data_IF_911121484213
#
_entry.id   IF_911121484213
#
_cell.length_a   1.000
_cell.length_b   1.000
_cell.length_c   1.000
_cell.angle_alpha   90.00
_cell.angle_beta   90.00
_cell.angle_gamma   90.00
#
_symmetry.space_group_name_H-M   'P 1'
#
loop_
_entity.id
_entity.type
_entity.pdbx_description
1 polymer ?
#
# COMPACT_ATOMS: atom_id res chain seq x y z
N UNK A 1 -16.99 -60.74 4.64
CA UNK A 1 -16.37 -60.21 3.55
C UNK A 1 -16.20 -58.81 3.19
N UNK A 2 -14.58 -58.60 4.24
CA UNK A 2 -14.35 -57.12 4.17
C UNK A 2 -14.15 -56.78 2.62
N UNK A 3 -15.30 -55.71 2.12
CA UNK A 3 -14.51 -54.78 1.21
C UNK A 3 -12.45 -54.50 1.10
N UNK A 4 -12.18 -54.52 -0.15
CA UNK A 4 -10.90 -54.29 0.14
C UNK A 4 -10.91 -52.60 0.42
N UNK A 5 -10.13 -52.45 1.10
CA UNK A 5 -9.73 -51.06 1.50
C UNK A 5 -8.08 -50.47 0.32
N UNK A 6 -9.01 -49.65 -0.75
CA UNK A 6 -7.96 -49.50 -2.23
C UNK A 6 -7.30 -47.95 -1.23
N UNK A 7 -5.85 -48.24 -0.97
CA UNK A 7 -5.30 -47.45 -0.64
C UNK A 7 -4.99 -46.50 -1.84
N UNK A 8 -5.25 -45.72 -2.39
CA UNK A 8 -4.91 -44.58 -3.30
C UNK A 8 -3.66 -44.33 -2.98
N UNK A 9 -2.77 -44.34 -4.14
CA UNK A 9 -1.21 -45.18 -4.36
C UNK A 9 -1.25 -43.07 -4.07
N UNK A 10 -0.34 -42.65 -3.56
CA UNK A 10 0.50 -41.03 -3.27
C UNK A 10 0.31 -40.57 -4.92
N UNK A 11 -0.47 -39.30 -4.89
CA UNK A 11 -0.16 -38.78 -6.06
C UNK A 11 1.73 -38.40 -6.54
N UNK A 12 1.57 -38.57 -7.39
CA UNK A 12 3.43 -38.04 -7.57
C UNK A 12 3.42 -36.47 -6.80
N UNK A 13 4.52 -36.26 -6.53
CA UNK A 13 4.78 -35.00 -5.46
C UNK A 13 5.05 -34.00 -7.40
N UNK A 14 4.03 -33.23 -7.44
CA UNK A 14 4.35 -32.08 -8.65
C UNK A 14 5.36 -31.58 -8.01
N UNK A 15 6.05 -30.33 -8.83
CA UNK A 15 6.84 -28.95 -8.25
C UNK A 15 6.35 -28.70 -7.22
N UNK A 16 7.28 -28.01 -6.82
CA UNK A 16 6.93 -26.94 -4.67
C UNK A 16 6.12 -25.94 -5.80
N UNK A 17 5.16 -25.17 -4.68
CA UNK A 17 4.78 -23.59 -5.08
C UNK A 17 5.71 -23.12 -4.46
N UNK A 18 5.94 -22.36 -5.78
CA UNK A 18 6.65 -20.84 -5.79
C UNK A 18 6.04 -19.56 -5.23
N UNK A 19 5.88 -19.22 -3.95
CA UNK A 19 5.85 -18.09 -3.98
C UNK A 19 6.65 -16.52 -3.34
N UNK A 20 6.22 -15.24 -3.11
CA UNK A 20 7.31 -14.17 -3.00
C UNK A 20 6.67 -13.18 -2.18
N UNK A 21 7.73 -12.63 -1.07
CA UNK A 21 7.11 -11.04 -0.85
C UNK A 21 7.86 -10.44 -1.94
N UNK A 22 7.03 -9.24 -2.57
CA UNK A 22 7.45 -8.14 -3.09
C UNK A 22 7.30 -6.90 -2.24
N UNK A 23 8.06 -6.56 -1.48
CA UNK A 23 8.14 -5.64 -0.10
C UNK A 23 9.36 -4.14 0.10
N UNK A 24 9.02 -3.46 0.26
CA UNK A 24 9.83 -2.14 0.48
C UNK A 24 10.92 -2.33 1.60
N UNK A 25 11.95 -3.25 1.32
CA UNK A 25 13.38 -3.40 2.08
C UNK A 25 14.30 -2.35 1.98
N UNK A 26 14.18 -1.51 0.73
CA UNK A 26 14.75 -0.20 0.71
C UNK A 26 13.26 0.38 0.53
N UNK A 27 14.28 2.29 0.32
CA UNK A 27 13.22 3.24 0.36
C UNK A 27 12.05 3.58 0.74
N UNK A 28 11.04 4.59 0.56
CA UNK A 28 10.44 5.26 1.76
C UNK A 28 9.81 4.26 2.71
N UNK A 29 9.43 3.18 2.82
CA UNK A 29 8.88 2.09 4.06
C UNK A 29 9.81 1.62 4.17
N UNK A 30 10.92 1.45 3.92
CA UNK A 30 11.87 0.21 4.55
C UNK A 30 12.22 -0.32 6.19
N UNK A 31 11.21 0.17 6.50
CA UNK A 31 11.25 0.38 8.13
C UNK A 31 9.74 -1.22 8.22
N UNK A 32 9.14 -0.49 7.46
CA UNK A 32 7.57 -1.40 7.88
C UNK A 32 7.20 -2.71 6.65
N UNK A 33 8.22 -2.72 5.57
CA UNK A 33 8.41 -3.78 4.41
C UNK A 33 8.74 -5.35 5.44
N UNK A 34 9.90 -5.36 6.07
CA UNK A 34 10.12 -6.36 6.40
C UNK A 34 9.20 -6.98 7.54
N UNK A 35 8.62 -6.33 8.41
CA UNK A 35 7.12 -6.83 8.87
C UNK A 35 6.25 -7.17 8.54
N UNK A 36 5.99 -6.39 7.36
CA UNK A 36 4.87 -7.04 6.34
C UNK A 36 5.26 -8.40 5.79
N UNK A 37 6.43 -8.65 4.97
CA UNK A 37 6.79 -9.65 4.54
C UNK A 37 7.02 -10.82 5.49
N UNK A 38 7.37 -10.66 6.85
CA UNK A 38 7.53 -11.20 7.90
C UNK A 38 5.81 -12.17 7.97
N UNK A 39 4.88 -11.37 7.83
CA UNK A 39 3.51 -11.47 7.82
C UNK A 39 3.05 -12.95 6.91
N UNK A 40 3.93 -12.99 5.72
CA UNK A 40 3.30 -14.11 4.63
C UNK A 40 4.46 -14.82 4.62
N UNK A 41 5.78 -14.81 5.07
CA UNK A 41 6.67 -16.28 6.01
C UNK A 41 6.02 -17.35 6.67
N UNK A 42 5.25 -16.15 7.97
CA UNK A 42 4.46 -17.38 9.14
C UNK A 42 3.28 -17.79 8.20
N UNK A 43 2.61 -17.16 7.52
CA UNK A 43 1.60 -18.08 6.57
C UNK A 43 2.53 -19.40 6.04
N UNK A 44 3.37 -19.25 5.06
CA UNK A 44 3.86 -20.25 4.48
C UNK A 44 4.41 -21.58 5.30
N UNK A 45 5.36 -20.98 6.58
CA UNK A 45 6.02 -21.60 7.36
C UNK A 45 4.83 -22.31 7.91
N UNK A 46 3.42 -22.23 8.41
CA UNK A 46 2.09 -23.02 8.73
C UNK A 46 1.88 -24.13 8.09
N UNK A 47 1.63 -23.71 6.64
CA UNK A 47 1.25 -24.48 5.66
C UNK A 47 2.25 -25.59 5.47
N UNK A 48 4.07 -25.23 5.07
CA UNK A 48 4.57 -26.14 5.48
C UNK A 48 4.47 -27.14 6.53
N UNK A 49 4.73 -26.80 7.70
CA UNK A 49 4.52 -27.29 9.16
C UNK A 49 2.98 -28.35 8.72
N UNK A 50 1.98 -28.25 8.39
CA UNK A 50 1.25 -28.99 8.08
C UNK A 50 1.40 -30.09 6.60
N UNK A 51 2.25 -29.82 5.79
CA UNK A 51 2.66 -30.84 5.10
C UNK A 51 2.77 -30.01 4.00
N UNK A 52 2.79 -28.43 3.72
CA UNK A 52 2.88 -28.02 2.39
C UNK A 52 1.60 -27.99 1.58
N UNK A 53 2.24 -28.12 -0.12
CA UNK A 53 0.87 -27.97 -1.12
C UNK A 53 1.25 -29.41 -1.99
N UNK A 54 0.37 -30.03 -1.97
CA UNK A 54 0.69 -31.34 -2.55
C UNK A 54 1.64 -32.19 -1.94
N UNK A 55 2.29 -32.62 -0.66
CA UNK A 55 2.83 -32.91 -0.24
C UNK A 55 4.55 -32.26 -0.05
N UNK A 56 4.45 -31.39 -0.70
CA UNK A 56 5.67 -30.26 -0.93
C UNK A 56 6.10 -28.85 0.02
N UNK A 57 6.80 -28.94 0.71
CA UNK A 57 6.94 -27.66 1.11
C UNK A 57 6.89 -25.81 0.02
N UNK A 58 6.03 -25.42 0.39
CA UNK A 58 6.15 -24.00 -0.72
C UNK A 58 7.75 -23.36 -0.51
N UNK A 59 8.11 -23.23 -1.81
CA UNK A 59 9.28 -22.18 -1.52
C UNK A 59 9.11 -21.35 -1.45
N UNK A 60 9.85 -20.22 -0.77
CA UNK A 60 9.51 -18.55 -0.74
C UNK A 60 10.48 -17.93 -0.48
N UNK A 61 10.33 -16.99 -2.02
CA UNK A 61 11.48 -15.93 -2.10
C UNK A 61 10.92 -14.16 -1.51
N UNK A 62 12.30 -13.76 -1.57
CA UNK A 62 12.18 -12.18 -1.20
C UNK A 62 12.46 -11.40 -2.42
N UNK A 63 11.50 -9.89 -2.42
CA UNK A 63 12.00 -9.38 -3.58
C UNK A 63 12.04 -7.58 -3.16
N UNK A 64 12.72 -6.52 -3.52
CA UNK A 64 12.49 -5.66 -3.47
C UNK A 64 11.67 -4.76 -3.86
N UNK A 65 10.38 -4.15 -3.56
CA UNK A 65 9.96 -2.97 -4.45
C UNK A 65 10.31 -2.01 -4.19
N UNK A 66 11.11 -1.27 -2.85
CA UNK A 66 11.74 -0.19 -2.80
C UNK A 66 10.72 0.98 -3.02
N UNK A 67 9.04 0.75 -2.93
CA UNK A 67 7.98 1.71 -2.50
C UNK A 67 8.35 2.60 -4.11
N UNK A 68 9.07 2.30 -5.19
CA UNK A 68 9.27 2.92 -6.64
C UNK A 68 9.03 1.90 -7.73
N UNK A 69 8.39 2.42 -8.59
CA UNK A 69 7.99 1.68 -9.87
C UNK A 69 8.76 1.03 -10.60
N UNK A 70 10.72 1.60 -11.04
CA UNK A 70 11.70 1.13 -11.45
C UNK A 70 12.44 -0.49 -10.56
N UNK A 71 11.94 -0.40 -9.36
CA UNK A 71 12.56 -1.09 -8.06
C UNK A 71 11.69 -1.87 -7.92
N UNK A 72 10.51 -1.95 -8.33
CA UNK A 72 9.25 -2.62 -7.97
C UNK A 72 9.62 -3.89 -9.13
N UNK A 73 9.58 -3.05 -10.49
CA UNK A 73 9.56 -4.20 -11.99
C UNK A 73 10.75 -4.67 -11.46
N UNK A 74 12.34 -4.76 -11.21
CA UNK A 74 13.26 -5.46 -11.55
C UNK A 74 13.16 -6.56 -10.42
N UNK A 75 12.37 -6.17 -9.10
CA UNK A 75 12.07 -7.27 -8.05
C UNK A 75 11.08 -7.95 -8.15
N UNK A 76 10.45 -8.23 -9.05
CA UNK A 76 9.05 -8.96 -9.71
C UNK A 76 9.76 -9.52 -10.55
N UNK A 77 10.30 -9.26 -12.01
CA UNK A 77 11.01 -9.73 -12.69
C UNK A 77 11.98 -11.09 -11.69
N UNK A 78 12.90 -10.57 -10.93
CA UNK A 78 13.52 -11.56 -10.80
C UNK A 78 12.95 -12.39 -10.22
N UNK A 79 11.71 -12.52 -9.27
CA UNK A 79 11.07 -13.82 -8.45
C UNK A 79 10.42 -14.32 -9.53
N UNK A 80 9.92 -13.96 -10.59
CA UNK A 80 8.99 -14.70 -11.72
C UNK A 80 10.18 -15.68 -12.19
N UNK A 81 11.76 -14.88 -12.16
CA UNK A 81 12.49 -15.90 -13.38
C UNK A 81 12.93 -17.00 -12.59
N UNK A 82 12.51 -16.94 -11.18
CA UNK A 82 13.18 -17.96 -9.90
C UNK A 82 11.57 -18.75 -9.69
N UNK A 83 11.02 -18.98 -10.40
CA UNK A 83 9.58 -19.45 -10.97
C UNK A 83 8.85 -19.01 -9.80
N UNK A 84 8.30 -17.77 -9.34
CA UNK A 84 7.38 -17.62 -8.61
C UNK A 84 6.02 -17.59 -9.33
N UNK A 85 5.26 -17.84 -8.53
CA UNK A 85 3.55 -18.06 -9.25
C UNK A 85 2.61 -17.66 -8.80
N UNK A 86 2.84 -16.64 -7.25
CA UNK A 86 1.80 -15.65 -6.84
C UNK A 86 3.34 -14.94 -5.70
N UNK A 87 2.91 -13.53 -5.96
CA UNK A 87 3.55 -12.98 -5.33
C UNK A 87 2.16 -11.79 -4.06
N UNK A 88 2.80 -11.94 -2.81
CA UNK A 88 2.27 -10.97 -2.14
C UNK A 88 3.03 -9.30 -2.01
N UNK A 89 2.68 -8.67 -2.16
CA UNK A 89 2.84 -7.55 -2.92
C UNK A 89 2.48 -6.57 -3.82
N UNK A 90 2.91 -4.89 -4.31
CA UNK A 90 3.87 -4.38 -3.64
C UNK A 90 2.86 -3.61 -2.32
N UNK A 91 3.20 -2.74 -1.28
CA UNK A 91 3.35 -2.34 -0.56
C UNK A 91 2.79 -0.95 -0.76
N UNK A 92 3.55 -0.14 -1.96
CA UNK A 92 2.74 1.06 -2.20
C UNK A 92 1.98 1.17 -3.29
N UNK A 93 1.23 1.69 -3.50
CA UNK A 93 -0.14 1.96 -4.45
C UNK A 93 0.60 2.19 -5.89
N UNK A 94 1.75 3.04 -5.82
CA UNK A 94 2.33 3.37 -7.35
C UNK A 94 3.69 2.19 -7.70
N UNK A 95 4.12 1.44 -7.13
CA UNK A 95 4.39 0.27 -7.54
C UNK A 95 3.74 -0.99 -7.76
N UNK A 96 2.35 -1.14 -7.04
CA UNK A 96 1.42 -2.02 -7.43
C UNK A 96 1.06 -1.58 -8.78
N UNK A 97 0.52 -0.47 -9.24
CA UNK A 97 -0.08 -0.01 -10.43
C UNK A 97 0.73 -0.44 -11.50
N UNK A 98 2.29 0.30 -11.31
CA UNK A 98 3.16 -0.32 -11.79
C UNK A 98 3.68 -1.90 -12.96
N UNK A 99 3.13 -2.87 -11.86
CA UNK A 99 3.47 -3.84 -11.88
C UNK A 99 2.13 -4.82 -12.71
N UNK A 100 0.75 -4.15 -12.44
CA UNK A 100 -0.29 -4.96 -13.30
C UNK A 100 -0.15 -5.63 -14.48
N UNK A 101 0.69 -5.06 -15.50
CA UNK A 101 0.85 -5.06 -17.08
C UNK A 101 2.08 -6.61 -17.07
N UNK A 102 3.16 -6.71 -16.51
CA UNK A 102 4.11 -7.41 -16.04
C UNK A 102 3.11 -9.23 -15.35
N UNK A 103 2.63 -8.82 -14.21
CA UNK A 103 1.93 -9.86 -13.72
C UNK A 103 0.69 -10.46 -14.64
N UNK A 104 0.00 -9.76 -15.10
CA UNK A 104 -1.02 -10.05 -16.31
C UNK A 104 -0.36 -10.85 -17.60
N UNK A 105 0.94 -10.14 -18.10
CA UNK A 105 2.15 -11.16 -18.71
C UNK A 105 2.27 -12.55 -18.14
N UNK A 106 2.77 -12.21 -17.53
CA UNK A 106 3.39 -13.19 -16.35
C UNK A 106 2.63 -14.34 -16.23
N UNK A 107 1.24 -13.80 -16.00
CA UNK A 107 -0.05 -14.63 -15.61
C UNK A 107 0.19 -15.84 -13.88
N UNK A 108 0.92 -14.50 -13.09
CA UNK A 108 1.49 -14.70 -11.72
C UNK A 108 0.00 -13.30 -10.87
N UNK A 109 0.17 -14.53 -9.98
CA UNK A 109 -1.04 -13.78 -8.55
C UNK A 109 -0.22 -12.72 -7.95
N UNK A 110 -0.94 -11.60 -8.09
CA UNK A 110 -0.41 -10.49 -6.93
C UNK A 110 -1.47 -9.64 -6.06
N UNK A 111 -1.08 -10.32 -4.70
CA UNK A 111 -1.66 -9.63 -3.55
C UNK A 111 -1.45 -8.90 -2.50
N UNK A 112 -2.15 -7.54 -2.84
CA UNK A 112 -1.17 -6.36 -2.14
C UNK A 112 -2.12 -6.32 -0.81
N UNK A 113 -1.14 -6.16 0.55
CA UNK A 113 -1.59 -6.09 1.52
C UNK A 113 -1.77 -4.55 2.38
N UNK A 114 -1.69 -4.05 1.24
CA UNK A 114 -1.40 -2.28 2.11
C UNK A 114 -2.15 -1.15 1.02
N UNK A 115 -1.92 -1.73 -0.53
CA UNK A 115 -1.86 -0.55 -1.76
C UNK A 115 -3.56 -0.22 -1.53
N UNK A 116 -3.70 1.24 -1.03
CA UNK A 116 -5.23 1.62 -1.10
C UNK A 116 -5.61 2.59 -1.67
N UNK A 117 -4.67 2.68 -3.14
CA UNK A 117 -5.17 3.80 -4.18
C UNK A 117 -6.69 3.69 -4.80
N UNK A 118 -7.45 4.52 -5.15
CA UNK A 118 -8.72 4.03 -5.69
C UNK A 118 -9.19 3.99 -6.95
N UNK A 119 -7.23 4.19 -7.55
CA UNK A 119 -7.27 3.80 -9.57
C UNK A 119 -7.04 2.49 -8.89
N UNK A 120 -6.72 1.65 -8.11
CA UNK A 120 -6.38 -0.01 -8.13
C UNK A 120 -7.82 -0.47 -8.24
N UNK A 121 -8.74 -0.34 -8.11
CA UNK A 121 -10.03 -0.56 -7.91
C UNK A 121 -10.59 -0.59 -9.54
N UNK A 122 -10.50 0.30 -10.76
CA UNK A 122 -10.81 0.72 -11.40
C UNK A 122 -9.87 0.32 -12.78
N UNK A 123 -8.86 -0.09 -12.50
CA UNK A 123 -7.80 -0.07 -13.59
C UNK A 123 -7.98 -1.82 -14.04
N UNK A 124 -7.48 -1.79 -15.36
CA UNK A 124 -7.29 -3.49 -15.99
C UNK A 124 -6.59 -4.07 -14.90
N UNK A 125 -6.84 -5.45 -14.31
CA UNK A 125 -6.27 -5.76 -13.87
C UNK A 125 -6.18 -7.54 -14.64
N UNK A 126 -6.68 -7.98 -15.26
CA UNK A 126 -6.87 -9.05 -15.73
C UNK A 126 -7.20 -10.40 -15.14
N UNK A 127 -7.73 -10.02 -13.97
CA UNK A 127 -7.72 -11.26 -12.97
C UNK A 127 -6.60 -11.52 -11.78
N UNK A 128 -5.77 -10.99 -12.52
CA UNK A 128 -3.94 -11.02 -11.64
C UNK A 128 -4.04 -10.48 -10.60
N UNK A 129 -5.05 -9.34 -10.17
CA UNK A 129 -4.49 -8.75 -9.08
C UNK A 129 -5.73 -8.58 -7.68
N UNK A 130 -5.39 -8.61 -6.83
CA UNK A 130 -6.41 -8.44 -5.78
C UNK A 130 -5.60 -7.51 -4.23
N UNK A 131 -6.27 -7.06 -3.27
CA UNK A 131 -5.97 -6.43 -2.54
C UNK A 131 -6.84 -7.13 -1.04
N UNK A 132 -6.01 -7.31 0.09
CA UNK A 132 -6.75 -7.26 1.05
C UNK A 132 -6.67 -5.92 2.07
N UNK A 133 -6.45 -4.76 1.54
CA UNK A 133 -6.69 -3.66 1.98
C UNK A 133 -8.23 -3.08 1.86
N UNK A 134 -8.64 -1.89 2.44
CA UNK A 134 -9.88 -1.18 1.77
C UNK A 134 -8.97 -0.20 1.05
N UNK A 135 -10.43 0.43 0.09
CA UNK A 135 -10.06 1.40 -0.54
C UNK A 135 -10.00 2.87 -0.32
N UNK A 136 -8.79 3.32 -0.44
CA UNK A 136 -8.76 5.16 0.02
C UNK A 136 -10.65 6.08 -0.17
N UNK A 137 -10.93 5.42 -1.38
CA UNK A 137 -12.02 5.44 -1.45
C UNK A 137 -12.90 5.93 -0.65
N UNK A 138 -12.92 4.79 0.47
CA UNK A 138 -14.22 4.45 1.36
C UNK A 138 -13.22 5.18 3.17
N UNK A 139 -11.92 5.11 3.10
CA UNK A 139 -10.83 5.59 3.93
C UNK A 139 -11.23 7.29 4.11
N UNK A 140 -11.50 8.25 2.79
CA UNK A 140 -11.62 9.39 2.60
C UNK A 140 -13.30 9.75 3.16
N UNK A 141 -14.33 8.80 3.07
CA UNK A 141 -15.46 9.19 3.42
C UNK A 141 -15.60 8.96 5.08
N UNK A 142 -15.07 8.03 5.42
CA UNK A 142 -14.72 7.88 7.19
C UNK A 142 -13.99 9.20 7.39
N UNK A 143 -13.04 9.55 7.13
CA UNK A 143 -12.32 10.63 7.80
C UNK A 143 -12.64 11.73 7.26
N UNK A 144 -13.36 12.58 6.10
CA UNK A 144 -14.81 13.72 5.98
C UNK A 144 -15.56 13.34 7.02
N UNK A 145 -16.42 12.48 7.25
CA UNK A 145 -17.48 11.99 8.61
C UNK A 145 -16.63 12.39 9.95
N UNK A 146 -15.94 11.85 10.46
CA UNK A 146 -15.10 12.70 11.69
C UNK A 146 -14.76 13.71 11.79
N UNK A 147 -13.81 14.72 10.57
CA UNK A 147 -13.73 15.94 10.42
C UNK A 147 -15.08 16.71 10.96
N UNK A 148 -16.41 16.55 10.44
CA UNK A 148 -17.43 17.03 10.13
C UNK A 148 -18.30 16.98 11.68
N UNK A 149 -17.99 15.34 12.40
CA UNK A 149 -18.39 15.20 13.79
C UNK A 149 -17.51 16.13 14.83
N UNK A 150 -16.50 16.71 14.22
CA UNK A 150 -15.19 17.25 15.14
C UNK A 150 -15.64 19.32 15.00
N UNK A 151 -16.61 19.06 14.03
CA UNK A 151 -16.87 20.77 14.12
C UNK A 151 -16.21 21.29 12.84
N UNK A 152 -15.29 20.83 12.47
CA UNK A 152 -14.32 21.19 11.24
C UNK A 152 -15.08 21.82 10.19
N UNK A 153 -14.94 22.77 9.82
CA UNK A 153 -15.91 23.73 8.35
C UNK A 153 -14.77 23.79 7.60
N UNK A 154 -14.16 24.21 7.73
CA UNK A 154 -12.45 24.32 6.48
C UNK A 154 -11.48 23.03 6.96
N UNK A 155 -10.78 22.71 5.80
CA UNK A 155 -9.46 22.00 6.37
C UNK A 155 -8.56 22.50 4.78
N UNK A 156 -7.09 22.01 5.24
CA UNK A 156 -5.89 22.20 4.14
C UNK A 156 -5.85 20.41 3.96
N UNK A 157 -5.18 20.15 3.21
CA UNK A 157 -4.55 18.53 2.84
C UNK A 157 -3.06 19.03 2.24
N UNK A 158 -2.13 18.28 3.31
CA UNK A 158 -0.89 18.07 2.63
C UNK A 158 -1.05 16.68 2.54
N UNK A 159 -0.22 16.27 1.47
CA UNK A 159 -0.20 14.97 0.55
C UNK A 159 0.97 14.99 -0.32
N UNK A 160 1.63 13.23 -0.40
CA UNK A 160 2.56 12.95 -1.04
C UNK A 160 1.66 13.29 -2.66
N UNK A 161 2.65 13.43 -3.79
CA UNK A 161 2.43 13.83 -5.10
C UNK A 161 2.30 12.28 -6.02
N UNK A 162 2.03 11.22 -5.41
CA UNK A 162 1.50 9.33 -5.79
C UNK A 162 0.32 8.93 -5.79
N UNK A 163 0.34 7.93 -6.32
CA UNK A 163 -1.11 7.53 -6.29
C UNK A 163 -1.83 7.16 -5.12
N UNK A 164 -0.89 6.77 -4.32
CA UNK A 164 -1.65 7.02 -3.10
C UNK A 164 -2.22 8.13 -2.35
N UNK A 165 -1.42 9.24 -2.05
CA UNK A 165 -1.35 10.58 -1.91
C UNK A 165 -2.46 11.18 -2.48
N UNK A 166 -2.86 11.61 -3.82
CA UNK A 166 -3.64 12.07 -4.61
C UNK A 166 -4.77 11.29 -4.30
N UNK A 167 -4.37 10.19 -4.50
CA UNK A 167 -5.54 9.50 -4.24
C UNK A 167 -6.65 9.42 -3.06
N UNK A 168 -6.07 9.30 -1.71
CA UNK A 168 -6.69 9.87 -0.27
C UNK A 168 -7.44 10.89 -0.31
N UNK A 169 -6.12 12.22 -0.96
CA UNK A 169 -6.63 13.71 -0.78
C UNK A 169 -7.54 13.92 -1.48
N UNK A 170 -7.96 13.37 -2.73
CA UNK A 170 -9.16 13.44 -3.81
C UNK A 170 -10.55 13.04 -3.00
N UNK A 171 -10.19 11.58 -2.34
CA UNK A 171 -11.07 11.16 -2.02
C UNK A 171 -12.06 12.00 -0.52
N UNK A 172 -10.86 12.26 0.44
CA UNK A 172 -11.24 13.38 1.30
C UNK A 172 -11.93 14.28 1.23
N UNK A 173 -11.25 15.19 0.25
CA UNK A 173 -11.96 16.33 -0.57
C UNK A 173 -13.12 16.89 -0.99
N UNK A 174 -13.79 15.24 -1.72
CA UNK A 174 -14.91 15.32 -2.71
C UNK A 174 -15.75 15.05 -1.70
N UNK A 175 -15.14 13.49 -0.42
CA UNK A 175 -16.28 13.66 1.11
C UNK A 175 -16.36 14.63 1.76
N UNK A 176 -15.77 15.51 1.46
CA UNK A 176 -16.12 16.30 3.17
C UNK A 176 -16.60 17.45 2.18
N UNK A 177 -16.58 18.12 1.25
CA UNK A 177 -17.41 19.24 0.09
C UNK A 177 -18.72 18.55 0.23
N UNK A 178 -18.90 17.65 -0.28
CA UNK A 178 -20.41 16.58 -0.01
C UNK A 178 -20.99 16.75 1.13
N UNK A 179 -20.41 17.01 2.23
CA UNK A 179 -20.65 17.17 3.50
C UNK A 179 -21.18 18.59 3.91
N UNK A 180 -20.63 19.81 3.03
CA UNK A 180 -20.72 20.87 3.02
C UNK A 180 -19.20 21.45 4.03
N UNK A 181 -18.47 20.90 4.00
CA UNK A 181 -17.08 21.45 4.44
C UNK A 181 -16.44 22.54 2.96
N UNK A 182 -15.39 22.93 3.40
CA UNK A 182 -14.29 23.86 2.87
C UNK A 182 -13.21 22.99 2.56
N UNK A 183 -12.72 22.92 1.43
CA UNK A 183 -10.77 22.86 1.20
C UNK A 183 -10.77 24.07 0.43
N UNK A 184 -9.89 24.34 1.92
CA UNK A 184 -8.78 26.27 1.28
C UNK A 184 -7.41 25.51 0.83
N UNK A 185 -6.55 24.79 0.76
CA UNK A 185 -5.79 24.52 0.11
C UNK A 185 -5.81 22.69 -0.32
N UNK A 186 -4.97 22.56 -1.34
CA UNK A 186 -4.62 20.46 -1.45
C UNK A 186 -2.94 21.21 -1.73
N UNK A 187 -2.06 20.71 -0.96
CA UNK A 187 -0.79 20.96 -1.09
C UNK A 187 0.35 19.70 -1.26
N UNK A 188 0.75 19.39 -2.39
CA UNK A 188 1.43 17.92 -3.15
C UNK A 188 3.31 18.34 -2.74
N UNK A 189 3.62 17.63 -2.37
CA UNK A 189 5.14 17.17 -2.22
C UNK A 189 5.55 16.39 -3.02
N UNK A 190 6.63 16.31 -3.37
CA UNK A 190 7.60 15.26 -4.59
C UNK A 190 7.93 14.28 -3.41
N UNK A 191 7.81 12.99 -3.89
CA UNK A 191 7.67 11.57 -3.14
C UNK A 191 9.70 11.70 -2.39
N UNK A 192 10.52 12.15 -3.11
CA UNK A 192 11.81 12.24 -2.89
C UNK A 192 12.41 13.76 -2.37
N UNK A 193 11.30 14.94 -2.02
CA UNK A 193 11.68 16.01 -1.40
C UNK A 193 12.57 15.47 -0.26
N UNK A 194 13.13 16.31 0.01
CA UNK A 194 13.75 16.42 1.61
C UNK A 194 13.85 17.99 2.28
N UNK A 195 12.94 18.90 1.11
CA UNK A 195 12.76 19.93 1.99
C UNK A 195 11.26 20.33 1.74
N UNK A 196 10.36 20.86 2.75
CA UNK A 196 9.07 21.18 2.38
C UNK A 196 8.70 22.87 3.15
N UNK A 197 9.36 23.10 3.54
CA UNK A 197 9.36 24.59 4.75
C UNK A 197 7.68 25.21 3.15
N UNK A 198 8.18 24.93 2.17
CA UNK A 198 7.14 26.00 1.23
C UNK A 198 5.73 25.14 1.46
N UNK A 199 5.83 24.05 0.83
CA UNK A 199 4.41 23.33 1.41
C UNK A 199 3.82 23.33 2.75
N UNK A 200 4.45 23.01 3.70
CA UNK A 200 4.18 23.53 5.04
C UNK A 200 3.75 25.14 4.99
N UNK A 201 4.54 25.96 4.33
CA UNK A 201 4.09 27.55 4.82
C UNK A 201 2.41 27.34 3.90
N UNK A 202 2.56 26.72 2.73
CA UNK A 202 1.45 26.38 1.69
C UNK A 202 0.17 26.28 2.41
N UNK A 203 0.23 25.14 3.43
CA UNK A 203 -0.92 24.34 3.55
C UNK A 203 -1.54 25.37 5.33
N UNK A 204 -1.05 26.03 5.62
CA UNK A 204 -1.64 26.37 6.47
C UNK A 204 -2.19 27.98 6.40
N UNK A 205 -1.94 28.56 4.61
CA UNK A 205 -2.76 29.48 3.97
C UNK A 205 -4.39 29.41 4.13
N UNK A 206 -4.84 30.35 4.09
CA UNK A 206 -6.13 30.20 4.20
C UNK A 206 -7.30 30.22 5.28
N UNK A 207 -6.19 30.29 6.68
CA UNK A 207 -7.11 29.75 8.03
C UNK A 207 -7.96 28.55 8.24
N UNK A 208 -7.48 27.51 7.80
CA UNK A 208 -7.80 26.49 8.07
C UNK A 208 -8.22 25.84 9.13
N UNK A 209 -9.70 25.32 9.91
CA UNK A 209 -9.94 24.88 10.68
C UNK A 209 -8.85 23.20 11.45
N UNK A 210 -8.65 22.78 10.58
CA UNK A 210 -7.96 21.33 10.22
C UNK A 210 -6.91 21.42 9.46
N UNK A 211 -5.67 20.52 9.12
CA UNK A 211 -4.72 19.86 8.55
C UNK A 211 -5.01 18.79 8.26
N UNK A 212 -5.18 17.87 7.37
CA UNK A 212 -5.08 16.48 6.97
C UNK A 212 -3.96 16.07 6.37
N UNK A 213 -2.94 15.34 6.54
CA UNK A 213 -1.58 14.67 6.46
C UNK A 213 -1.52 13.36 5.49
N UNK A 214 -1.55 13.27 4.81
CA UNK A 214 -0.99 11.63 3.98
C UNK A 214 0.38 12.06 3.63
N UNK A 215 0.62 11.29 4.47
CA UNK A 215 2.67 10.83 4.79
C UNK A 215 2.63 9.63 4.86
N UNK A 216 4.14 9.73 4.42
CA UNK A 216 5.05 8.05 4.73
C UNK A 216 5.76 8.84 6.41
N UNK A 217 5.61 8.25 7.63
CA UNK A 217 6.22 8.38 8.38
C UNK A 217 8.07 8.90 8.76
N UNK A 218 8.72 8.34 7.87
CA UNK A 218 10.17 8.03 7.93
C UNK A 218 10.56 9.33 6.93
N UNK A 219 10.19 9.30 5.87
CA UNK A 219 10.27 10.18 5.21
C UNK A 219 9.82 11.75 4.68
N UNK A 220 8.61 11.52 5.39
CA UNK A 220 7.91 13.06 4.80
C UNK A 220 7.19 13.59 5.80
N UNK A 221 6.86 12.31 6.61
CA UNK A 221 5.70 13.03 7.97
C UNK A 221 6.86 13.69 9.02
N UNK A 222 7.83 13.02 9.32
CA UNK A 222 8.76 13.51 10.83
C UNK A 222 9.44 15.29 10.25
N UNK A 223 9.64 15.07 8.92
CA UNK A 223 10.46 16.67 8.47
C UNK A 223 9.17 17.42 8.42
N UNK A 224 7.86 17.08 8.14
CA UNK A 224 6.41 17.98 7.54
C UNK A 224 6.14 18.48 9.37
N UNK A 225 6.09 17.49 10.06
CA UNK A 225 5.60 17.94 11.50
C UNK A 225 6.65 18.90 11.93
N UNK A 226 7.93 18.91 11.63
CA UNK A 226 8.63 19.52 12.59
C UNK A 226 8.76 20.77 11.75
N UNK A 227 8.64 20.82 10.47
CA UNK A 227 8.32 22.35 10.22
C UNK A 227 7.36 22.70 9.99
N UNK A 228 5.87 22.25 10.36
CA UNK A 228 4.54 22.54 10.92
C UNK A 228 5.14 23.44 12.10
N UNK A 229 5.73 22.86 13.39
CA UNK A 229 6.50 23.16 14.81
C UNK A 229 6.93 24.76 14.22
N UNK A 230 8.09 24.43 13.70
CA UNK A 230 8.78 25.48 13.35
C UNK A 230 7.97 26.99 12.72
N UNK A 231 6.66 26.69 12.17
CA UNK A 231 6.16 27.70 11.06
C UNK A 231 4.89 28.05 12.45
N UNK A 232 4.89 27.68 13.45
CA UNK A 232 3.65 27.84 14.81
C UNK A 232 2.49 27.22 14.03
N UNK A 233 2.30 26.24 13.16
CA UNK A 233 0.98 25.29 12.84
C UNK A 233 0.68 24.46 13.53
N UNK A 234 1.11 24.25 15.00
CA UNK A 234 0.59 23.48 16.26
C UNK A 234 -0.55 23.56 16.53
N UNK A 235 -0.82 24.92 16.37
CA UNK A 235 -2.05 25.39 17.35
C UNK A 235 -3.23 25.10 16.49
N UNK A 236 -3.00 24.47 15.24
CA UNK A 236 -4.24 24.00 13.89
C UNK A 236 -4.20 22.06 14.45
N UNK A 237 -5.38 21.68 14.69
CA UNK A 237 -5.64 20.01 14.50
C UNK A 237 -5.06 19.49 13.43
N UNK A 238 -4.25 18.84 13.94
CA UNK A 238 -3.61 17.51 12.47
C UNK A 238 -4.29 16.25 12.24
N UNK A 239 -4.66 15.66 11.23
CA UNK A 239 -5.54 14.42 11.04
C UNK A 239 -4.49 13.48 10.14
N UNK A 240 -4.27 12.93 10.75
CA UNK A 240 -3.23 11.62 9.88
C UNK A 240 -3.72 10.04 9.14
#
# INVERSE_FOLDING_TARGET
TEAPTTTAAPASAGDPLVLASLMPLSGDLASLGPGIALGAQVAVDQVNALGGVNGQDIVFLEGDSGCNADVALTGLQDVIAQGAQGVMGAACSSATLALLSSVIEANVALVSPSSTSPQLTTVEKGGMFSRTAPSDAFQGVVLAAELVKDGIETISIISRADSYGRGLANATLEAFEAQGGSVANVVYHAADASEFSAEVTAVGKGNPDAIVAILFPDTTGCPIVQGAFEQGLTDIPWYF
#
